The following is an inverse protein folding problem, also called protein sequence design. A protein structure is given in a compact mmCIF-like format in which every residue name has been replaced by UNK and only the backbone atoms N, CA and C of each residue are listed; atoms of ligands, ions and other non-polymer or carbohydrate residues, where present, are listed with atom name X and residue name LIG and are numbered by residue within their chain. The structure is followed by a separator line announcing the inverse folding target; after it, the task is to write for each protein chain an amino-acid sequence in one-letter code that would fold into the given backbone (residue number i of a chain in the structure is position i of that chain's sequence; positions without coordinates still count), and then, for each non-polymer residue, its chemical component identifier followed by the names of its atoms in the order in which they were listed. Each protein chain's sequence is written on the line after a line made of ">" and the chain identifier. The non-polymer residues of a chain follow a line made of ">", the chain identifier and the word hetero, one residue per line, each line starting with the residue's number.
data_IF_615937693710
#
_entry.id   IF_615937693710
#
_cell.length_a   1.000
_cell.length_b   1.000
_cell.length_c   1.000
_cell.angle_alpha   90.00
_cell.angle_beta   90.00
_cell.angle_gamma   90.00
#
_symmetry.space_group_name_H-M   'P 1'
#
loop_
_entity.id
_entity.type
_entity.pdbx_description
1 polymer ?
#
# COMPACT_ATOMS: atom_id res chain seq x y z
N UNK A 1 8.06 -1.89 0.78
CA UNK A 1 8.72 -0.89 -0.58
C UNK A 1 7.50 -0.71 -1.52
N UNK A 2 7.51 0.79 -1.60
CA UNK A 2 6.50 1.51 -2.70
C UNK A 2 6.86 2.18 -4.03
N UNK A 3 6.26 1.28 -4.98
CA UNK A 3 6.61 2.01 -6.36
C UNK A 3 5.81 2.94 -7.00
N UNK A 4 5.65 4.16 -7.61
CA UNK A 4 5.00 4.74 -8.61
C UNK A 4 5.20 4.24 -9.64
N UNK A 5 4.02 4.79 -10.91
CA UNK A 5 4.25 4.14 -12.14
C UNK A 5 3.06 5.38 -12.45
N UNK A 6 3.36 6.60 -13.38
CA UNK A 6 2.20 7.20 -14.30
C UNK A 6 1.74 7.07 -15.21
N UNK A 7 0.79 6.17 -15.10
CA UNK A 7 -0.04 5.93 -16.77
C UNK A 7 -0.70 7.55 -17.53
N UNK A 8 -0.14 8.79 -17.47
CA UNK A 8 -0.55 9.46 -18.32
C UNK A 8 -1.71 9.70 -18.05
N UNK A 9 -2.81 9.21 -17.61
CA UNK A 9 -4.27 9.39 -18.15
C UNK A 9 -4.81 8.45 -16.65
N UNK A 10 -6.18 8.83 -16.34
CA UNK A 10 -7.34 8.30 -15.51
C UNK A 10 -7.41 9.26 -14.43
N UNK A 11 -8.83 8.63 -13.21
CA UNK A 11 -9.19 9.82 -12.59
C UNK A 11 -8.89 9.71 -11.15
N UNK A 12 -8.12 8.03 -11.25
CA UNK A 12 -7.88 7.85 -10.18
C UNK A 12 -6.55 6.60 -9.83
N UNK A 13 -5.93 7.08 -8.11
CA UNK A 13 -5.27 6.12 -8.02
C UNK A 13 -5.25 5.02 -7.95
N UNK A 14 -4.74 3.84 -8.09
CA UNK A 14 -4.96 2.50 -8.60
C UNK A 14 -3.47 1.47 -7.76
N UNK A 15 -4.29 0.28 -7.24
CA UNK A 15 -2.80 -0.10 -6.49
C UNK A 15 -3.16 -1.71 -6.62
N UNK A 16 -1.62 -1.70 -7.22
CA UNK A 16 -1.28 -3.29 -6.86
C UNK A 16 -0.83 -3.84 -5.54
N UNK A 17 -0.84 -4.89 -5.31
CA UNK A 17 -0.03 -5.11 -4.33
C UNK A 17 0.73 -6.78 -4.31
N UNK A 18 1.51 -6.93 -3.94
CA UNK A 18 2.88 -7.91 -3.99
C UNK A 18 2.81 -8.95 -2.19
N UNK A 19 2.42 -9.88 -1.97
CA UNK A 19 2.80 -10.18 -0.58
C UNK A 19 3.14 -11.50 -0.48
N UNK A 20 4.20 -11.83 -0.25
CA UNK A 20 5.11 -12.91 -0.80
C UNK A 20 5.31 -14.20 0.63
N UNK A 21 5.45 -14.89 0.17
CA UNK A 21 5.42 -16.24 1.76
C UNK A 21 5.95 -16.30 2.91
N UNK A 22 6.93 -14.83 2.75
CA UNK A 22 8.07 -14.67 3.40
C UNK A 22 6.99 -13.74 4.70
N UNK A 23 5.87 -13.23 4.44
CA UNK A 23 5.18 -12.26 5.27
C UNK A 23 4.24 -12.95 6.26
N UNK A 24 4.27 -14.60 5.79
CA UNK A 24 3.12 -15.78 7.12
C UNK A 24 2.43 -16.37 5.99
N UNK A 25 1.73 -17.30 6.73
CA UNK A 25 0.79 -18.37 5.97
C UNK A 25 -0.07 -17.44 5.05
N UNK A 26 -0.58 -18.51 4.26
CA UNK A 26 -2.14 -17.73 3.59
C UNK A 26 -2.94 -17.25 4.22
N UNK A 27 -3.48 -17.18 5.53
CA UNK A 27 -4.49 -16.32 6.37
C UNK A 27 -4.03 -15.17 7.01
N UNK A 28 -2.28 -15.27 7.41
CA UNK A 28 -1.72 -13.69 7.29
C UNK A 28 -1.94 -13.01 5.94
N UNK A 29 -1.28 -13.59 4.97
CA UNK A 29 -1.01 -13.11 3.68
C UNK A 29 -2.41 -12.38 3.29
N UNK A 30 -3.29 -13.48 3.37
CA UNK A 30 -4.55 -12.80 3.03
C UNK A 30 -4.99 -11.13 3.92
N UNK A 31 -4.75 -11.15 5.22
CA UNK A 31 -5.13 -10.05 6.59
C UNK A 31 -4.29 -9.41 5.88
N UNK A 32 -3.07 -8.90 5.71
CA UNK A 32 -2.31 -8.00 5.14
C UNK A 32 -2.34 -7.37 3.36
N UNK A 33 -2.81 -8.18 2.51
CA UNK A 33 -3.82 -7.91 1.52
C UNK A 33 -4.77 -7.14 2.03
N UNK A 34 -6.14 -7.28 2.71
CA UNK A 34 -6.65 -7.18 2.83
C UNK A 34 -7.07 -5.68 3.62
N UNK A 35 -6.06 -5.47 4.46
CA UNK A 35 -5.77 -4.26 5.54
C UNK A 35 -5.05 -2.94 4.60
N UNK A 36 -4.11 -3.40 3.51
CA UNK A 36 -3.53 -2.62 2.66
C UNK A 36 -4.58 -1.95 1.95
N UNK A 37 -4.97 -2.78 0.79
CA UNK A 37 -6.74 -2.29 0.32
C UNK A 37 -7.69 -1.35 1.00
N UNK A 38 -7.73 -1.62 1.96
CA UNK A 38 -8.54 -0.68 3.20
C UNK A 38 -8.04 0.55 3.55
N UNK A 39 -7.22 0.42 3.70
CA UNK A 39 -5.97 1.84 4.11
C UNK A 39 -5.63 2.34 2.95
N UNK A 40 -5.71 2.06 1.79
CA UNK A 40 -5.15 2.38 0.24
C UNK A 40 -6.71 3.42 0.20
N UNK A 41 -8.17 3.21 -0.19
CA UNK A 41 -8.88 3.18 -0.26
C UNK A 41 -9.29 4.59 0.93
N UNK A 42 -8.78 4.74 1.84
CA UNK A 42 -9.16 5.68 2.25
C UNK A 42 -8.28 7.05 2.15
N UNK A 43 -6.69 6.89 1.48
CA UNK A 43 -6.26 7.90 1.03
C UNK A 43 -6.18 7.94 -0.24
N UNK A 44 -6.79 7.06 -1.00
CA UNK A 44 -6.70 7.03 -2.44
C UNK A 44 -6.87 8.80 -2.75
N UNK A 45 -7.97 9.37 -2.09
CA UNK A 45 -8.72 10.25 -2.51
C UNK A 45 -7.38 11.78 -2.35
N UNK A 46 -6.10 11.42 -1.88
CA UNK A 46 -5.63 12.35 -1.67
C UNK A 46 -4.20 11.79 -2.49
N UNK A 47 -4.34 11.32 -3.33
CA UNK A 47 -3.00 10.59 -4.21
C UNK A 47 -3.60 11.26 -5.38
N UNK A 48 -2.54 11.53 -6.42
CA UNK A 48 -2.13 12.17 -7.83
C UNK A 48 -3.03 10.94 -8.01
N UNK A 49 -4.44 11.23 -9.33
CA UNK A 49 -5.19 10.44 -10.38
C UNK A 49 -4.27 10.22 -11.73
N UNK A 50 -4.24 9.08 -11.91
CA UNK A 50 -3.62 8.68 -12.98
C UNK A 50 -2.62 7.84 -13.03
N UNK A 51 -2.29 7.59 -11.42
CA UNK A 51 -0.84 7.48 -10.77
C UNK A 51 -0.94 5.43 -10.41
N UNK A 52 -0.54 4.95 -10.74
CA UNK A 52 -0.44 3.32 -10.10
C UNK A 52 0.73 2.88 -9.28
N UNK A 53 0.26 2.92 -8.19
CA UNK A 53 0.93 2.23 -6.77
C UNK A 53 1.23 0.70 -7.13
N UNK A 54 2.56 0.28 -6.43
CA UNK A 54 2.56 -1.16 -6.15
C UNK A 54 3.18 -1.30 -5.12
N UNK A 55 2.83 -1.74 -3.94
CA UNK A 55 3.14 -2.19 -2.80
C UNK A 55 3.68 -3.42 -2.45
N UNK A 56 5.04 -3.58 -2.16
CA UNK A 56 5.52 -4.62 -1.96
C UNK A 56 6.06 -5.18 -0.46
N UNK A 57 4.64 -5.95 0.58
CA UNK A 57 4.79 -6.13 1.60
C UNK A 57 6.26 -6.68 2.26
N UNK A 58 6.69 -6.19 3.38
CA UNK A 58 8.28 -7.19 3.52
C UNK A 58 7.82 -8.10 4.81
N UNK A 59 8.27 -9.10 5.16
CA UNK A 59 8.45 -9.70 6.19
C UNK A 59 8.08 -9.15 7.50
N UNK A 60 7.51 -9.19 8.20
CA UNK A 60 6.90 -8.38 9.19
C UNK A 60 5.71 -7.74 9.04
N UNK A 61 5.22 -7.44 8.21
CA UNK A 61 4.09 -6.96 7.67
C UNK A 61 3.10 -7.27 8.76
N UNK A 62 2.78 -8.47 8.77
CA UNK A 62 1.75 -8.86 9.50
C UNK A 62 1.86 -8.44 11.02
N UNK A 63 2.95 -8.85 11.51
CA UNK A 63 3.48 -8.32 12.89
C UNK A 63 3.17 -7.16 13.08
N UNK A 64 3.14 -6.18 12.27
CA UNK A 64 3.39 -4.54 12.63
C UNK A 64 2.17 -4.83 12.80
N UNK A 65 0.80 -5.25 11.94
CA UNK A 65 -0.47 -5.25 12.41
C UNK A 65 -1.29 -5.32 13.74
N UNK A 66 -0.26 -6.39 14.01
CA UNK A 66 -0.68 -7.56 14.97
C UNK A 66 -0.19 -6.37 16.49
N UNK A 67 0.49 -5.53 16.20
CA UNK A 67 1.86 -4.53 17.26
C UNK A 67 0.77 -3.58 17.39
N UNK A 68 0.46 -3.15 15.87
CA UNK A 68 0.36 -1.55 16.27
C UNK A 68 -1.07 -1.11 15.34
N UNK A 69 -1.40 -2.27 15.09
CA UNK A 69 -3.10 -1.99 14.55
C UNK A 69 -3.17 -1.89 12.92
N UNK A 70 -4.12 -2.17 12.49
CA UNK A 70 -4.26 -1.75 11.07
C UNK A 70 -3.61 -0.57 10.16
N UNK A 71 -4.60 0.70 11.26
CA UNK A 71 -4.50 2.24 11.18
C UNK A 71 -2.99 2.97 10.85
N UNK A 72 -2.33 2.07 12.23
CA UNK A 72 -0.89 2.31 11.70
C UNK A 72 0.05 2.09 10.09
N UNK A 73 -0.25 0.55 10.41
CA UNK A 73 -0.27 0.49 8.67
C UNK A 73 -0.68 1.37 7.42
N UNK A 74 -1.88 1.67 7.86
CA UNK A 74 -2.48 2.78 6.89
C UNK A 74 -1.67 4.10 6.63
N UNK A 75 -0.85 4.76 8.27
CA UNK A 75 -0.35 5.59 8.25
C UNK A 75 0.81 5.52 7.16
N UNK A 76 1.77 4.48 7.69
CA UNK A 76 3.00 3.98 6.84
C UNK A 76 2.53 4.44 5.84
N UNK A 77 1.59 3.52 4.74
CA UNK A 77 1.27 3.74 3.30
C UNK A 77 0.98 4.96 3.09
N UNK A 78 0.34 5.83 3.47
CA UNK A 78 -0.17 7.41 3.37
C UNK A 78 1.37 7.86 2.92
N UNK A 79 2.28 7.97 4.22
CA UNK A 79 3.23 8.57 4.12
C UNK A 79 4.26 8.06 3.16
N UNK A 80 4.32 6.70 2.89
CA UNK A 80 5.23 6.41 1.44
C UNK A 80 4.70 6.46 -0.30
N UNK A 81 3.26 6.56 0.31
CA UNK A 81 2.88 6.69 -1.42
C UNK A 81 2.95 7.94 -2.12
N UNK A 82 2.78 9.09 -0.52
CA UNK A 82 2.94 10.72 -0.76
C UNK A 82 4.74 11.20 -1.29
N UNK A 83 4.92 10.38 -0.45
CA UNK A 83 6.53 10.73 -0.96
C UNK A 83 7.17 10.28 -2.02
N UNK A 84 6.63 8.45 -2.69
CA UNK A 84 7.15 8.40 -4.00
C UNK A 84 6.20 9.09 -5.07
N UNK A 85 5.39 9.27 -5.08
CA UNK A 85 4.16 10.20 -5.68
C UNK A 85 5.24 12.03 -5.88
N UNK A 86 5.80 12.69 -4.54
CA UNK A 86 6.49 13.58 -5.21
C UNK A 86 7.58 13.54 -5.99
N UNK A 87 8.33 12.48 -5.52
CA UNK A 87 9.73 11.69 -6.73
C UNK A 87 9.33 11.65 -7.95
N UNK A 88 7.97 11.13 -8.65
CA UNK A 88 7.59 10.92 -9.42
C UNK A 88 7.14 12.25 -10.16
N UNK A 89 6.69 13.15 -9.42
CA UNK A 89 6.07 14.39 -10.41
C UNK A 89 7.01 15.67 -10.70
#
# INVERSE_FOLDING_TARGET
>A
MVYAFDRGEGDSARLGLSVGKRVGNAVERNRVKRVLREEFSRIAGDLPPGVDFVVIARPGAHEYIEERGSRALGERLHELTERVSQATA
#
